data_IF_809012643817
#
_entry.id   IF_809012643817
#
_cell.length_a   1.000
_cell.length_b   1.000
_cell.length_c   1.000
_cell.angle_alpha   90.00
_cell.angle_beta   90.00
_cell.angle_gamma   90.00
#
_symmetry.space_group_name_H-M   'P 1'
#
loop_
_entity.id
_entity.type
_entity.pdbx_description
1 polymer ?
#
# COMPACT_ATOMS: atom_id res chain seq x y z
N UNK A 1 44.83 3.07 -20.47
CA UNK A 1 44.30 4.25 -20.58
C UNK A 1 43.54 4.56 -21.67
N UNK A 2 42.10 4.68 -21.60
CA UNK A 2 41.11 4.83 -22.79
C UNK A 2 41.11 5.83 -23.20
N UNK A 3 41.29 6.38 -24.32
CA UNK A 3 41.23 7.45 -24.99
C UNK A 3 39.59 7.29 -25.84
N UNK A 4 38.70 8.16 -24.80
CA UNK A 4 37.62 8.07 -25.98
C UNK A 4 36.71 9.68 -25.77
N UNK A 5 36.84 9.63 -27.18
CA UNK A 5 36.16 11.44 -27.58
C UNK A 5 37.25 12.41 -27.38
N UNK A 6 38.22 13.24 -28.10
CA UNK A 6 38.42 14.30 -28.29
C UNK A 6 37.77 15.18 -28.77
N UNK A 7 36.71 16.10 -28.33
CA UNK A 7 35.80 17.06 -28.73
C UNK A 7 37.06 18.04 -28.19
N UNK A 8 37.37 19.42 -29.30
CA UNK A 8 37.94 20.57 -28.90
C UNK A 8 36.79 21.55 -29.24
N UNK A 9 37.19 22.06 -27.70
CA UNK A 9 36.34 23.26 -27.10
C UNK A 9 37.22 24.31 -27.41
N UNK A 10 36.43 25.67 -27.89
CA UNK A 10 36.50 26.59 -28.20
C UNK A 10 37.03 27.64 -26.88
N UNK A 11 36.41 27.07 -25.65
CA UNK A 11 36.81 27.79 -24.32
C UNK A 11 37.15 26.85 -23.34
N UNK A 12 37.73 27.18 -22.02
CA UNK A 12 37.40 26.46 -21.15
C UNK A 12 36.40 25.97 -19.88
N UNK A 13 35.36 27.03 -20.26
CA UNK A 13 33.96 26.76 -19.41
C UNK A 13 33.32 26.18 -20.31
N UNK A 14 33.68 25.70 -21.38
CA UNK A 14 32.35 24.58 -22.31
C UNK A 14 33.33 23.01 -22.21
N UNK A 15 34.45 23.02 -21.87
CA UNK A 15 35.26 22.17 -21.24
C UNK A 15 34.75 22.07 -19.93
N UNK A 16 34.62 22.15 -18.86
CA UNK A 16 34.20 22.09 -18.10
C UNK A 16 32.69 21.77 -17.46
N UNK A 17 32.07 22.24 -18.30
CA UNK A 17 31.23 21.85 -18.16
C UNK A 17 30.46 19.82 -19.46
N UNK A 18 31.55 19.83 -19.91
CA UNK A 18 31.73 18.73 -20.80
C UNK A 18 32.27 17.68 -19.75
N UNK A 19 33.07 17.70 -18.71
CA UNK A 19 33.40 17.16 -18.12
C UNK A 19 32.51 16.90 -16.78
N UNK A 20 31.92 18.03 -16.53
CA UNK A 20 30.88 17.87 -15.27
C UNK A 20 29.45 16.71 -15.86
N UNK A 21 29.73 16.78 -16.86
CA UNK A 21 28.76 16.14 -17.64
C UNK A 21 28.88 14.67 -17.75
N UNK A 22 29.94 14.11 -18.07
CA UNK A 22 30.62 12.82 -18.37
C UNK A 22 30.80 12.57 -16.99
N UNK A 23 31.08 13.46 -16.35
CA UNK A 23 31.64 12.52 -14.46
C UNK A 23 29.73 12.09 -14.10
N UNK A 24 29.35 13.23 -14.03
CA UNK A 24 27.90 12.76 -13.88
C UNK A 24 27.41 11.62 -14.87
N UNK A 25 27.56 11.57 -15.84
CA UNK A 25 26.89 10.06 -16.50
C UNK A 25 28.14 8.56 -16.07
N UNK A 26 29.09 9.20 -15.78
CA UNK A 26 29.86 8.04 -15.56
C UNK A 26 29.47 7.72 -13.89
N UNK A 27 29.48 8.53 -12.69
CA UNK A 27 28.78 8.62 -11.45
C UNK A 27 27.77 7.64 -11.31
N UNK A 28 26.89 7.80 -12.31
CA UNK A 28 25.52 6.45 -12.66
C UNK A 28 25.58 5.42 -12.62
N UNK A 29 27.37 4.92 -13.44
CA UNK A 29 27.74 3.40 -13.81
C UNK A 29 28.24 2.89 -12.70
N UNK A 30 27.78 3.18 -11.36
CA UNK A 30 27.80 1.87 -10.27
C UNK A 30 26.72 1.50 -9.70
N UNK A 31 25.49 1.43 -10.80
CA UNK A 31 24.40 0.78 -10.42
C UNK A 31 24.34 -0.58 -10.13
N UNK A 32 24.56 -1.46 -8.95
CA UNK A 32 24.01 -2.70 -8.86
C UNK A 32 22.64 -2.16 -9.12
N UNK A 33 22.71 -3.20 -10.23
CA UNK A 33 21.06 -3.73 -11.04
C UNK A 33 20.44 -4.69 -9.91
N UNK A 34 19.88 -3.67 -8.70
CA UNK A 34 18.59 -3.99 -7.84
C UNK A 34 17.46 -4.56 -8.48
N UNK A 35 17.77 -5.49 -9.02
CA UNK A 35 16.57 -6.38 -9.84
C UNK A 35 15.26 -6.72 -8.79
N UNK A 36 13.84 -6.43 -9.65
CA UNK A 36 13.18 -6.31 -7.97
C UNK A 36 12.26 -7.79 -8.63
N UNK A 37 11.92 -8.58 -7.29
CA UNK A 37 11.16 -9.69 -7.42
C UNK A 37 10.15 -9.92 -7.34
N UNK A 38 8.98 -10.54 -7.72
CA UNK A 38 7.61 -11.05 -7.42
C UNK A 38 7.40 -11.83 -6.44
N UNK A 39 6.99 -12.13 -5.27
CA UNK A 39 7.10 -12.80 -4.40
C UNK A 39 6.27 -13.87 -4.49
N UNK A 40 5.02 -13.81 -5.40
CA UNK A 40 4.03 -14.87 -5.73
C UNK A 40 4.83 -15.55 -6.99
N UNK A 41 5.45 -15.41 -8.02
CA UNK A 41 5.76 -15.57 -9.16
C UNK A 41 7.71 -15.80 -8.57
N UNK A 42 8.13 -16.45 -8.10
CA UNK A 42 9.47 -17.31 -7.74
C UNK A 42 10.33 -16.64 -9.02
N UNK A 43 10.13 -17.32 -10.16
CA UNK A 43 10.79 -17.13 -11.25
C UNK A 43 10.98 -15.19 -11.85
N UNK A 44 10.00 -14.79 -11.83
CA UNK A 44 9.94 -13.26 -11.94
C UNK A 44 10.44 -12.03 -11.63
N UNK A 45 11.80 -11.73 -12.00
CA UNK A 45 12.23 -10.73 -11.76
C UNK A 45 12.17 -9.27 -12.83
N UNK A 46 12.57 -8.28 -12.43
CA UNK A 46 12.02 -6.84 -13.02
C UNK A 46 13.49 -5.97 -13.13
N UNK A 47 13.38 -4.92 -13.43
CA UNK A 47 14.91 -3.90 -13.54
C UNK A 47 14.26 -3.21 -12.62
N UNK A 48 13.08 -2.61 -12.40
CA UNK A 48 12.29 -2.04 -11.94
C UNK A 48 10.94 -1.97 -10.90
N UNK A 49 10.68 -1.19 -9.69
CA UNK A 49 9.58 -1.11 -9.44
C UNK A 49 8.39 -1.12 -10.25
N UNK A 50 8.71 -0.38 -11.13
CA UNK A 50 7.78 -0.35 -12.41
C UNK A 50 7.19 -1.40 -13.18
N UNK A 51 8.30 -2.39 -13.34
CA UNK A 51 7.76 -3.56 -14.13
C UNK A 51 7.00 -4.15 -13.22
N UNK A 52 7.73 -4.07 -11.48
CA UNK A 52 6.74 -4.77 -11.11
C UNK A 52 5.23 -4.99 -10.52
N UNK A 53 5.48 -3.70 -10.81
CA UNK A 53 4.06 -3.10 -10.75
C UNK A 53 3.08 -3.37 -11.72
N UNK A 54 3.33 -2.96 -12.61
CA UNK A 54 2.47 -3.26 -14.27
C UNK A 54 2.45 -4.95 -14.48
N UNK A 55 3.41 -5.88 -13.85
CA UNK A 55 3.40 -7.60 -13.26
C UNK A 55 1.65 -7.55 -12.62
N UNK A 56 2.18 -7.31 -11.85
CA UNK A 56 0.76 -7.20 -10.58
C UNK A 56 -0.36 -6.87 -10.78
N UNK A 57 -0.64 -5.63 -11.71
CA UNK A 57 -1.84 -5.41 -12.27
C UNK A 57 -2.64 -6.00 -13.28
N UNK A 58 -1.53 -6.67 -13.92
CA UNK A 58 -1.60 -7.94 -15.12
C UNK A 58 -2.02 -9.33 -14.58
N UNK A 59 -1.14 -9.49 -13.57
CA UNK A 59 -0.93 -11.00 -13.28
C UNK A 59 -1.87 -11.38 -11.99
N UNK A 60 -1.46 -10.37 -11.66
CA UNK A 60 -2.63 -10.37 -9.99
C UNK A 60 -3.36 -9.39 -9.59
N UNK A 61 -3.99 -8.96 -11.06
CA UNK A 61 -5.13 -7.40 -10.68
C UNK A 61 -6.18 -8.39 -9.55
N UNK A 62 -6.56 -9.79 -9.55
CA UNK A 62 -7.65 -10.89 -8.64
C UNK A 62 -7.21 -10.98 -7.68
N UNK A 63 -6.13 -11.64 -7.26
CA UNK A 63 -5.11 -11.94 -6.22
C UNK A 63 -5.85 -11.33 -4.95
N UNK A 64 -6.47 -12.74 -4.74
CA UNK A 64 -7.12 -11.65 -3.11
C UNK A 64 -7.23 -12.74 -2.05
N UNK A 65 -6.06 -14.03 -2.35
CA UNK A 65 -5.53 -14.49 -0.35
C UNK A 65 -4.66 -14.13 0.00
N UNK A 66 -4.74 -14.24 1.24
CA UNK A 66 -3.89 -13.38 2.34
C UNK A 66 -2.56 -14.82 1.81
N UNK A 67 -1.37 -13.62 2.45
CA UNK A 67 -0.20 -14.74 2.19
C UNK A 67 -0.41 -15.76 3.18
N UNK A 68 0.48 -16.69 3.22
CA UNK A 68 1.14 -18.06 3.89
C UNK A 68 1.88 -17.49 5.16
N UNK A 69 2.13 -17.97 6.73
CA UNK A 69 2.38 -17.52 7.64
C UNK A 69 1.91 -16.20 8.32
N UNK A 70 0.85 -15.94 8.28
CA UNK A 70 0.13 -14.99 8.62
C UNK A 70 -0.41 -15.56 10.51
N UNK A 71 0.26 -15.21 11.58
CA UNK A 71 0.02 -15.65 12.58
C UNK A 71 -1.72 -15.39 12.87
N UNK A 72 -2.28 -16.51 13.17
CA UNK A 72 -4.12 -16.67 13.37
C UNK A 72 -3.68 -16.04 14.96
N UNK A 73 -4.70 -15.56 15.32
CA UNK A 73 -4.94 -14.45 16.42
C UNK A 73 -6.25 -15.14 17.08
N UNK A 74 -5.78 -15.20 18.97
CA UNK A 74 -7.42 -15.74 19.24
C UNK A 74 -8.66 -15.03 19.50
N UNK A 75 -9.43 -15.04 19.04
CA UNK A 75 -11.05 -14.65 18.67
C UNK A 75 -10.78 -13.60 19.80
N UNK A 76 -10.83 -13.37 21.05
CA UNK A 76 -11.07 -12.48 22.21
C UNK A 76 -9.69 -10.99 21.52
N UNK A 77 -8.84 -11.25 21.11
CA UNK A 77 -7.96 -9.94 20.47
C UNK A 77 -8.21 -9.72 18.92
N UNK A 78 -9.42 -10.58 18.26
CA UNK A 78 -9.66 -10.08 17.24
C UNK A 78 -10.97 -9.15 17.52
N UNK A 79 -11.85 -9.87 18.87
CA UNK A 79 -12.88 -9.34 18.90
C UNK A 79 -12.77 -7.42 19.54
N UNK A 80 -11.69 -7.32 20.43
CA UNK A 80 -10.62 -6.14 20.50
C UNK A 80 -10.63 -5.40 20.14
N UNK A 81 -9.87 -5.84 18.84
CA UNK A 81 -9.72 -5.13 17.75
C UNK A 81 -10.60 -4.29 16.65
N UNK A 82 -12.04 -5.10 16.83
CA UNK A 82 -13.43 -4.62 15.59
C UNK A 82 -13.62 -3.17 17.03
N UNK A 83 -13.15 -3.64 18.15
CA UNK A 83 -13.96 -2.46 19.15
C UNK A 83 -13.39 -1.11 18.93
N UNK A 84 -12.25 -1.54 18.74
CA UNK A 84 -10.97 -0.02 18.52
C UNK A 84 -11.52 0.37 17.16
N UNK A 85 -11.43 -0.55 15.97
CA UNK A 85 -11.96 -0.13 14.60
C UNK A 85 -13.24 0.89 14.94
N UNK A 86 -14.09 0.18 15.49
CA UNK A 86 -15.44 0.96 15.33
C UNK A 86 -15.63 2.56 16.40
N UNK A 87 -14.58 2.17 17.46
CA UNK A 87 -14.45 3.20 18.15
C UNK A 87 -14.07 4.75 17.31
N UNK A 88 -12.91 4.02 16.26
CA UNK A 88 -12.39 4.98 15.57
C UNK A 88 -12.89 5.67 14.17
N UNK A 89 -13.77 4.60 14.01
CA UNK A 89 -14.91 4.91 12.48
C UNK A 89 -15.98 6.33 12.99
N UNK A 90 -16.42 5.89 14.27
CA UNK A 90 -17.93 6.52 15.20
C UNK A 90 -16.86 7.91 15.84
N UNK A 91 -15.67 8.00 16.00
CA UNK A 91 -15.02 8.99 16.29
C UNK A 91 -15.39 10.29 14.97
N UNK A 92 -15.11 9.81 13.69
CA UNK A 92 -14.87 10.75 12.82
C UNK A 92 -16.05 10.94 11.91
N UNK A 93 -17.08 10.17 12.27
CA UNK A 93 -18.39 10.41 11.76
C UNK A 93 -18.36 11.98 12.75
N UNK A 94 -19.24 12.86 11.77
CA UNK A 94 -19.35 14.19 12.47
C UNK A 94 -20.46 14.48 12.27
N UNK A 95 -21.39 15.73 12.70
CA UNK A 95 -23.18 16.01 12.78
C UNK A 95 -22.88 16.89 11.74
N UNK A 96 -21.74 18.00 11.33
CA UNK A 96 -22.21 19.11 10.28
C UNK A 96 -22.56 19.11 9.50
N UNK A 97 -23.14 19.67 8.42
CA UNK A 97 -23.60 19.48 7.18
C UNK A 97 -22.26 19.90 6.32
N UNK A 98 -21.29 20.37 7.00
CA UNK A 98 -20.08 20.91 5.92
C UNK A 98 -19.01 19.27 5.99
N UNK A 99 -19.65 18.60 6.56
CA UNK A 99 -18.74 17.27 6.14
C UNK A 99 -19.25 16.10 5.94
N UNK A 100 -20.44 16.18 5.57
CA UNK A 100 -21.04 15.34 4.14
C UNK A 100 -20.50 14.49 3.47
N UNK A 101 -18.62 14.49 3.31
CA UNK A 101 -18.07 13.71 2.58
C UNK A 101 -17.30 12.40 2.96
N UNK A 102 -17.07 11.79 1.90
CA UNK A 102 -16.21 10.60 2.36
C UNK A 102 -15.09 11.00 3.46
N UNK A 103 -15.33 10.08 4.40
CA UNK A 103 -14.28 9.84 5.62
C UNK A 103 -12.89 9.40 5.95
N UNK A 104 -12.46 9.42 5.74
CA UNK A 104 -10.48 8.51 6.23
C UNK A 104 -10.62 8.48 7.61
N UNK A 105 -10.86 7.13 7.96
CA UNK A 105 -10.05 6.33 9.76
C UNK A 105 -8.72 6.06 8.95
N UNK A 106 -7.99 6.32 9.66
CA UNK A 106 -6.42 5.58 9.42
C UNK A 106 -5.60 4.89 11.31
N UNK A 107 -5.88 3.84 11.02
CA UNK A 107 -5.42 3.04 12.40
C UNK A 107 -4.26 2.35 11.92
N UNK A 108 -3.47 2.23 13.12
CA UNK A 108 -2.56 1.54 12.51
C UNK A 108 -2.75 -0.09 13.37
N UNK A 109 -2.32 -0.75 12.88
CA UNK A 109 -2.46 -2.32 12.93
C UNK A 109 -1.66 -3.45 12.24
N UNK A 110 -1.65 -4.28 13.02
CA UNK A 110 -0.83 -5.67 12.53
C UNK A 110 -1.77 -6.06 11.28
N UNK A 111 -0.66 -6.62 10.39
CA UNK A 111 -1.38 -7.66 9.15
C UNK A 111 -2.47 -8.55 10.09
N UNK A 112 -1.84 -9.67 10.87
CA UNK A 112 -3.00 -10.78 11.74
C UNK A 112 -4.36 -10.02 12.02
N UNK A 113 -4.19 -8.57 13.10
CA UNK A 113 -5.58 -8.08 12.84
C UNK A 113 -6.51 -7.30 11.75
N UNK A 114 -5.56 -6.96 10.59
CA UNK A 114 -6.76 -6.75 9.37
C UNK A 114 -7.37 -8.13 8.86
N UNK A 115 -6.28 -8.97 8.98
CA UNK A 115 -6.85 -10.00 7.99
C UNK A 115 -7.23 -11.33 9.16
N UNK A 116 -7.78 -10.83 10.48
CA UNK A 116 -8.31 -11.53 11.61
C UNK A 116 -9.87 -11.36 11.48
N UNK A 117 -9.90 -9.96 10.83
CA UNK A 117 -11.62 -9.38 10.73
C UNK A 117 -11.69 -9.08 9.73
N UNK A 118 -11.26 -9.23 8.83
CA UNK A 118 -11.38 -9.28 6.99
C UNK A 118 -11.28 -10.47 6.11
N UNK A 119 -10.33 -11.21 6.41
CA UNK A 119 -9.49 -12.38 5.47
C UNK A 119 -10.47 -12.78 4.89
N UNK A 120 -11.76 -13.31 5.24
CA UNK A 120 -12.96 -14.03 4.45
C UNK A 120 -13.14 -12.49 3.34
N UNK A 121 -13.14 -11.23 3.22
CA UNK A 121 -13.60 -10.40 2.60
C UNK A 121 -12.86 -9.63 1.50
N UNK A 122 -11.51 -10.02 1.80
CA UNK A 122 -9.92 -9.23 0.96
C UNK A 122 -10.50 -9.33 -0.10
N UNK A 123 -10.53 -8.28 -1.11
CA UNK A 123 -10.51 -8.17 -3.15
C UNK A 123 -9.38 -8.34 -3.57
N UNK A 124 -8.42 -7.80 -2.81
CA UNK A 124 -7.15 -7.77 -3.31
C UNK A 124 -5.64 -7.74 -2.50
N UNK A 125 -4.87 -8.55 -2.81
CA UNK A 125 -3.49 -8.25 -2.28
C UNK A 125 -2.66 -7.97 -3.10
N UNK A 126 -1.78 -6.31 -2.97
CA UNK A 126 -0.67 -5.40 -3.63
C UNK A 126 0.68 -6.52 -3.22
N UNK A 127 1.15 -6.88 -3.93
CA UNK A 127 2.10 -7.31 -3.33
C UNK A 127 3.23 -5.83 -3.47
N UNK A 128 3.45 -5.30 -4.33
CA UNK A 128 4.34 -4.18 -4.62
C UNK A 128 4.31 -3.21 -3.13
N UNK A 129 2.45 -3.34 -2.43
CA UNK A 129 2.38 -2.33 -1.57
C UNK A 129 2.13 -3.19 -0.19
N UNK A 130 2.24 -4.83 -0.12
CA UNK A 130 2.59 -5.40 0.90
C UNK A 130 1.28 -5.11 1.66
N UNK A 131 -0.14 -4.93 0.94
CA UNK A 131 -1.24 -4.41 1.81
C UNK A 131 -2.20 -5.24 1.55
N UNK A 132 -3.32 -5.49 2.05
CA UNK A 132 -4.55 -5.55 2.15
C UNK A 132 -5.89 -5.07 1.51
N UNK A 133 -6.06 -5.44 0.92
CA UNK A 133 -7.62 -4.49 0.79
C UNK A 133 -9.05 -5.36 0.14
N UNK A 134 -9.68 -4.70 1.08
CA UNK A 134 -11.35 -4.98 0.76
C UNK A 134 -12.37 -3.84 0.57
N UNK A 135 -13.27 -4.49 0.05
CA UNK A 135 -14.16 -3.22 -1.18
C UNK A 135 -15.81 -3.86 -0.86
N UNK A 136 -16.45 -2.53 -0.10
CA UNK A 136 -17.70 -2.46 0.30
C UNK A 136 -18.26 -2.14 -0.15
N UNK A 137 -19.57 -2.01 -1.04
CA UNK A 137 -20.51 -0.95 -1.81
C UNK A 137 -21.77 -2.06 -1.91
N UNK A 138 -22.99 -0.90 -1.99
CA UNK A 138 -24.22 -1.27 -2.33
C UNK A 138 -24.95 -1.04 -1.35
N UNK A 139 -26.10 -1.63 -1.33
CA UNK A 139 -26.78 -1.48 -0.45
C UNK A 139 -26.82 -2.11 1.39
N UNK A 140 -26.38 -3.76 0.23
CA UNK A 140 -26.14 -4.81 1.53
C UNK A 140 -24.57 -4.62 2.48
N UNK A 141 -23.92 -3.51 1.98
CA UNK A 141 -22.72 -3.16 2.50
C UNK A 141 -22.58 -2.91 4.32
N UNK A 142 -23.67 -1.99 3.90
CA UNK A 142 -23.52 -1.31 6.05
C UNK A 142 -23.58 -2.71 6.94
N UNK A 143 -24.76 -3.74 6.20
CA UNK A 143 -25.04 -4.91 6.86
C UNK A 143 -24.00 -5.78 7.01
N UNK A 144 -23.01 -6.05 6.38
CA UNK A 144 -22.15 -6.75 6.07
C UNK A 144 -21.00 -6.24 6.85
N UNK A 145 -20.81 -5.11 7.07
CA UNK A 145 -19.92 -4.40 8.26
C UNK A 145 -20.46 -4.63 9.59
N UNK A 146 -21.97 -4.61 10.16
CA UNK A 146 -22.09 -5.00 11.01
C UNK A 146 -21.74 -6.02 11.40
N UNK A 147 -22.29 -7.18 10.49
CA UNK A 147 -21.56 -8.73 10.82
C UNK A 147 -20.10 -8.58 10.97
N UNK A 148 -19.34 -8.25 9.91
CA UNK A 148 -18.30 -8.10 10.79
C UNK A 148 -17.24 -7.41 11.24
N UNK A 149 -17.73 -6.52 11.87
CA UNK A 149 -17.87 -5.85 13.09
C UNK A 149 -18.14 -6.26 14.21
N UNK A 150 -19.27 -7.22 14.02
CA UNK A 150 -19.95 -7.71 15.20
C UNK A 150 -20.82 -6.22 16.10
N UNK A 151 -21.58 -5.49 16.09
CA UNK A 151 -21.82 -3.74 16.19
C UNK A 151 -22.99 -3.69 15.27
N UNK A 152 -24.06 -3.42 15.42
CA UNK A 152 -25.54 -2.89 14.84
C UNK A 152 -24.96 -1.86 14.87
N UNK A 153 -24.68 -0.98 15.95
CA UNK A 153 -24.03 0.52 15.73
C UNK A 153 -22.76 1.52 15.21
N UNK A 154 -21.97 0.39 14.65
CA UNK A 154 -20.78 0.53 14.07
C UNK A 154 -20.76 1.68 13.36
N UNK A 155 -21.48 2.17 12.68
CA UNK A 155 -21.58 3.52 11.97
C UNK A 155 -22.51 4.47 12.88
N UNK A 156 -23.01 4.57 14.17
CA UNK A 156 -23.46 5.65 14.47
C UNK A 156 -22.91 6.11 15.26
N UNK A 157 -22.92 7.57 15.76
CA UNK A 157 -21.98 8.28 17.15
C UNK A 157 -22.62 8.43 18.48
N UNK A 158 -22.30 7.91 19.09
CA UNK A 158 -22.94 7.74 20.64
C UNK A 158 -22.48 9.34 20.99
N UNK A 159 -23.10 10.27 22.03
CA UNK A 159 -23.34 11.36 22.50
C UNK A 159 -22.34 10.47 24.01
N UNK A 160 -21.63 10.90 24.53
CA UNK A 160 -21.75 10.64 26.00
C UNK A 160 -22.56 12.17 26.15
N UNK A 161 -23.22 12.25 26.73
CA UNK A 161 -23.91 13.47 27.57
C UNK A 161 -22.89 13.86 28.51
N UNK A 162 -22.66 15.22 28.54
CA UNK A 162 -21.47 15.85 29.35
C UNK A 162 -22.67 17.45 29.64
#
# INVERSE_FOLDING_TARGET
MQSLFQKNFKNKRGLLIHQTRIYSKNKTIATINTYVVCSLCPQKTFKNKQGLIRHEQIVHSLYNSPRAGIPILPQDAIAEFKKILVYHIQKKLSNNSSSAGPQCVMLSCTKSQFVGVFGGYITRYSITRCSYECFFSGQSAYNLLYQILDDENWGVRYYLQG
#
